data_IF_038594078691
#
_entry.id   IF_038594078691
#
_cell.length_a   1.000
_cell.length_b   1.000
_cell.length_c   1.000
_cell.angle_alpha   90.00
_cell.angle_beta   90.00
_cell.angle_gamma   90.00
#
_symmetry.space_group_name_H-M   'P 1'
#
loop_
_entity.id
_entity.type
_entity.pdbx_description
1 polymer ?
#
# COMPACT_ATOMS: atom_id res chain seq x y z
N UNK A 1 38.46 26.10 5.61
CA UNK A 1 37.65 27.27 4.63
C UNK A 1 37.60 26.35 3.19
N UNK A 2 36.35 25.69 3.45
CA UNK A 2 35.62 25.32 1.95
C UNK A 2 34.01 24.16 2.22
N UNK A 3 33.18 25.40 1.90
CA UNK A 3 31.76 25.30 1.39
C UNK A 3 31.70 23.33 0.59
N UNK A 4 31.04 22.99 1.80
CA UNK A 4 30.05 21.77 1.57
C UNK A 4 28.35 22.06 1.81
N UNK A 5 28.01 22.95 1.77
CA UNK A 5 26.57 23.43 1.47
C UNK A 5 26.11 22.82 -0.09
N UNK A 6 24.78 21.69 1.09
CA UNK A 6 23.91 21.83 0.14
C UNK A 6 23.81 20.69 -1.00
N UNK A 7 23.62 19.63 -0.67
CA UNK A 7 23.16 18.13 -1.46
C UNK A 7 21.71 18.32 -0.96
N UNK A 8 20.86 19.15 -1.75
CA UNK A 8 19.82 19.50 -1.50
C UNK A 8 19.22 17.76 -2.00
N UNK A 9 18.20 16.79 -1.18
CA UNK A 9 17.38 15.77 -2.06
C UNK A 9 16.96 16.21 -2.84
N UNK A 10 17.33 16.51 -4.44
CA UNK A 10 16.55 16.56 -5.24
C UNK A 10 16.51 14.83 -6.08
N UNK A 11 15.20 14.87 -6.07
CA UNK A 11 14.75 13.51 -6.76
C UNK A 11 15.38 13.64 -8.14
N UNK A 12 16.26 13.03 -8.60
CA UNK A 12 17.00 12.69 -9.83
C UNK A 12 15.69 12.90 -11.02
N UNK A 13 16.00 13.71 -11.78
CA UNK A 13 14.73 14.46 -12.56
C UNK A 13 14.14 13.26 -13.65
N UNK A 14 15.11 12.15 -13.68
CA UNK A 14 14.92 10.76 -14.66
C UNK A 14 13.08 10.41 -13.52
N UNK A 15 13.88 10.02 -12.05
CA UNK A 15 12.65 9.51 -11.24
C UNK A 15 11.35 10.46 -11.50
N UNK A 16 11.12 11.75 -11.44
CA UNK A 16 9.82 12.36 -11.28
C UNK A 16 9.61 12.19 -12.64
N UNK A 17 10.10 12.24 -13.83
CA UNK A 17 9.27 11.90 -15.30
C UNK A 17 8.87 10.75 -15.00
N UNK A 18 9.40 9.45 -14.69
CA UNK A 18 9.00 8.19 -14.44
C UNK A 18 8.05 7.92 -13.74
N UNK A 19 7.31 8.96 -12.66
CA UNK A 19 6.40 8.76 -11.69
C UNK A 19 5.14 9.66 -12.92
N UNK A 20 5.52 10.54 -13.47
CA UNK A 20 4.77 11.64 -14.17
C UNK A 20 3.82 10.51 -15.43
N UNK A 21 5.28 9.68 -15.85
CA UNK A 21 4.67 8.67 -17.00
C UNK A 21 3.78 7.43 -16.51
N UNK A 22 4.23 7.43 -15.24
CA UNK A 22 3.17 6.60 -14.53
C UNK A 22 1.59 6.87 -14.50
N UNK A 23 1.52 8.09 -13.82
CA UNK A 23 0.32 8.85 -13.55
C UNK A 23 -0.50 8.78 -14.95
N UNK A 24 0.27 9.12 -15.99
CA UNK A 24 -0.72 9.58 -17.38
C UNK A 24 -1.07 8.06 -17.69
N UNK A 25 -0.13 7.02 -17.44
CA UNK A 25 -0.54 5.76 -17.80
C UNK A 25 -1.90 5.14 -16.92
N UNK A 26 -2.08 5.15 -15.77
CA UNK A 26 -3.22 5.03 -15.28
C UNK A 26 -4.11 5.52 -15.17
N UNK A 27 -4.01 6.84 -15.63
CA UNK A 27 -5.21 7.77 -16.28
C UNK A 27 -5.61 7.16 -17.22
N UNK A 28 -5.03 6.71 -18.24
CA UNK A 28 -5.48 6.65 -19.85
C UNK A 28 -6.34 5.00 -19.63
N UNK A 29 -5.97 4.14 -18.50
CA UNK A 29 -6.27 3.23 -18.84
C UNK A 29 -7.37 2.94 -17.87
N UNK A 30 -8.07 4.29 -17.29
CA UNK A 30 -8.88 4.24 -15.93
C UNK A 30 -10.35 4.02 -16.88
N UNK A 31 -10.75 4.31 -18.36
CA UNK A 31 -12.26 4.21 -18.96
C UNK A 31 -12.41 2.43 -18.71
N UNK A 32 -11.06 1.65 -19.19
CA UNK A 32 -10.99 0.11 -18.98
C UNK A 32 -11.25 -0.31 -17.57
N UNK A 33 -10.21 -0.14 -16.58
CA UNK A 33 -10.74 -0.48 -15.47
C UNK A 33 -12.21 -0.32 -15.11
N UNK A 34 -12.81 1.29 -14.90
CA UNK A 34 -13.87 1.51 -15.07
C UNK A 34 -14.93 0.20 -15.77
N UNK A 35 -15.01 0.38 -17.08
CA UNK A 35 -15.63 -0.66 -17.65
C UNK A 35 -15.37 -2.36 -16.94
N UNK A 36 -14.31 -2.78 -16.72
CA UNK A 36 -14.31 -3.85 -15.73
C UNK A 36 -14.83 -3.62 -14.49
N UNK A 37 -14.70 -2.91 -13.69
CA UNK A 37 -15.60 -3.03 -12.32
C UNK A 37 -17.11 -2.54 -12.49
N UNK A 38 -17.82 -2.75 -13.91
CA UNK A 38 -19.04 -2.53 -14.27
C UNK A 38 -19.94 -3.81 -15.24
N UNK A 39 -18.59 -4.60 -15.83
CA UNK A 39 -19.16 -5.88 -16.02
C UNK A 39 -18.49 -7.14 -15.95
N UNK A 40 -17.20 -7.13 -15.28
CA UNK A 40 -16.60 -8.46 -15.04
C UNK A 40 -17.05 -9.13 -14.03
N UNK A 41 -17.53 -10.24 -13.52
CA UNK A 41 -18.36 -11.13 -12.35
C UNK A 41 -16.99 -11.04 -11.51
N UNK A 42 -15.79 -11.05 -11.93
CA UNK A 42 -14.68 -11.45 -10.87
C UNK A 42 -14.22 -9.94 -10.18
N UNK A 43 -14.74 -8.85 -10.99
CA UNK A 43 -13.68 -7.62 -10.53
C UNK A 43 -15.16 -6.63 -9.90
N UNK A 44 -16.31 -7.01 -10.80
CA UNK A 44 -17.43 -5.94 -10.35
C UNK A 44 -18.04 -6.66 -9.10
N UNK A 45 -18.38 -5.87 -7.79
CA UNK A 45 -19.08 -6.05 -7.26
C UNK A 45 -20.34 -5.05 -8.04
N UNK A 46 -21.62 -5.14 -6.64
CA UNK A 46 -23.13 -4.59 -6.93
C UNK A 46 -22.41 -2.95 -7.75
N UNK A 47 -21.29 -2.45 -7.76
CA UNK A 47 -21.16 -1.12 -7.51
C UNK A 47 -20.87 -0.67 -9.09
N UNK A 48 -21.61 0.74 -9.38
CA UNK A 48 -21.11 1.57 -10.47
C UNK A 48 -20.26 2.52 -10.24
N UNK A 49 -19.81 3.15 -9.39
CA UNK A 49 -18.44 3.82 -9.26
C UNK A 49 -18.17 3.45 -7.62
N UNK A 50 -16.57 4.34 -7.22
CA UNK A 50 -15.93 3.52 -6.03
C UNK A 50 -15.59 5.25 -5.84
N UNK A 51 -15.53 6.65 -4.77
CA UNK A 51 -15.45 7.83 -4.97
C UNK A 51 -14.69 8.06 -3.82
N UNK A 52 -14.07 9.04 -3.02
CA UNK A 52 -13.40 9.10 -2.31
C UNK A 52 -13.78 10.62 -1.77
N UNK A 53 -14.60 10.67 -1.14
CA UNK A 53 -15.26 12.12 -0.16
C UNK A 53 -14.47 13.09 1.31
N UNK A 54 -14.06 11.86 1.71
CA UNK A 54 -12.59 12.59 2.43
C UNK A 54 -11.82 12.54 2.08
N UNK A 55 -10.11 13.06 2.22
CA UNK A 55 -8.78 12.52 2.29
C UNK A 55 -7.91 13.17 3.54
N UNK A 56 -7.40 13.12 4.31
CA UNK A 56 -6.32 13.76 5.26
C UNK A 56 -5.22 12.53 4.81
N UNK A 57 -4.25 13.23 4.89
CA UNK A 57 -2.71 12.74 4.51
C UNK A 57 -1.98 13.07 6.21
N UNK A 58 -0.96 11.94 6.57
CA UNK A 58 -0.32 12.41 7.53
C UNK A 58 1.14 11.18 7.23
N UNK A 59 2.27 12.22 7.35
CA UNK A 59 3.78 11.88 6.88
C UNK A 59 4.75 12.61 7.87
N UNK A 60 6.21 11.67 8.78
CA UNK A 60 6.74 12.64 8.96
C UNK A 60 8.04 12.55 8.00
N UNK A 61 8.15 13.75 7.87
CA UNK A 61 9.97 13.95 6.85
C UNK A 61 10.69 14.37 7.59
N UNK A 62 11.67 13.39 7.60
CA UNK A 62 13.06 13.74 7.85
C UNK A 62 13.19 14.58 8.97
N UNK A 63 13.13 13.78 10.48
CA UNK A 63 13.75 14.44 11.66
C UNK A 63 13.09 15.58 12.39
N UNK A 64 12.62 16.73 11.63
CA UNK A 64 12.33 18.11 11.61
C UNK A 64 10.90 18.12 11.80
N UNK A 65 10.65 18.45 12.61
CA UNK A 65 8.56 19.15 12.67
C UNK A 65 7.50 18.62 11.96
N UNK A 66 6.59 18.26 12.98
CA UNK A 66 5.23 17.74 11.93
C UNK A 66 4.96 18.95 11.37
N UNK A 67 5.08 18.66 9.76
CA UNK A 67 4.31 19.17 9.21
C UNK A 67 3.32 18.17 8.78
N UNK A 68 2.16 18.59 9.53
CA UNK A 68 0.94 17.83 9.64
C UNK A 68 0.16 18.40 8.35
N UNK A 69 0.41 17.94 7.07
CA UNK A 69 -0.04 18.28 5.68
C UNK A 69 -1.70 18.12 6.20
N UNK A 70 -2.37 17.86 7.04
CA UNK A 70 -3.87 18.34 6.82
C UNK A 70 -4.55 19.53 6.34
N UNK A 71 -4.14 19.09 4.91
CA UNK A 71 -5.39 19.66 4.21
C UNK A 71 -6.24 18.73 4.32
N UNK A 72 -7.45 19.46 4.95
CA UNK A 72 -8.89 18.96 4.76
C UNK A 72 -9.49 19.12 3.80
N UNK A 73 -8.74 18.59 2.65
CA UNK A 73 -9.72 18.66 1.44
C UNK A 73 -10.89 17.92 1.34
N UNK A 74 -12.09 19.21 1.32
CA UNK A 74 -13.20 18.49 0.82
C UNK A 74 -12.96 18.53 -0.55
N UNK A 75 -12.99 17.27 -0.78
CA UNK A 75 -12.94 17.19 -2.44
C UNK A 75 -14.23 17.88 -2.89
N UNK A 76 -13.94 18.97 -4.10
CA UNK A 76 -15.39 19.89 -4.32
C UNK A 76 -16.55 19.16 -4.99
N UNK A 77 -17.65 18.75 -4.48
CA UNK A 77 -18.62 17.99 -5.21
C UNK A 77 -18.40 18.78 -6.62
N UNK A 78 -18.02 18.22 -7.63
CA UNK A 78 -18.49 18.61 -8.93
C UNK A 78 -19.96 18.43 -9.10
N UNK A 79 -20.74 19.03 -8.96
CA UNK A 79 -21.96 19.53 -8.99
C UNK A 79 -21.97 19.23 -10.95
N UNK A 80 -21.87 18.01 -11.57
CA UNK A 80 -21.73 17.81 -13.01
C UNK A 80 -23.65 17.73 -13.04
N UNK A 81 -24.53 18.59 -13.30
CA UNK A 81 -25.47 18.67 -13.33
C UNK A 81 -25.94 17.68 -14.30
N UNK A 82 -25.98 16.51 -14.16
CA UNK A 82 -26.27 15.18 -14.64
C UNK A 82 -28.00 15.44 -13.95
N UNK A 83 -28.92 16.03 -14.94
CA UNK A 83 -30.18 16.37 -14.41
C UNK A 83 -30.65 15.52 -13.47
N UNK A 84 -31.62 16.70 -12.49
CA UNK A 84 -32.23 15.73 -11.65
C UNK A 84 -32.63 14.18 -11.36
N UNK A 85 -31.76 13.78 -11.15
CA UNK A 85 -32.05 12.00 -10.89
C UNK A 85 -31.74 12.27 -9.49
N UNK A 86 -32.86 12.34 -8.76
CA UNK A 86 -32.98 11.84 -7.27
C UNK A 86 -31.95 10.58 -6.32
N UNK A 87 -30.92 10.67 -6.27
CA UNK A 87 -29.63 9.94 -5.75
C UNK A 87 -29.64 9.20 -4.65
N UNK A 88 -30.44 8.15 -5.09
CA UNK A 88 -31.57 6.98 -4.23
C UNK A 88 -30.02 6.73 -3.10
N UNK A 89 -29.71 7.52 -1.83
CA UNK A 89 -29.01 7.42 -0.75
C UNK A 89 -29.12 6.10 -0.45
N UNK A 90 -30.37 5.55 -0.59
CA UNK A 90 -30.04 3.77 0.20
C UNK A 90 -29.21 2.78 -1.07
N UNK A 91 -28.39 3.17 -1.90
CA UNK A 91 -28.11 2.25 -2.44
C UNK A 91 -26.03 3.15 -2.46
N UNK A 92 -25.78 3.62 -1.29
CA UNK A 92 -24.60 3.98 -1.10
C UNK A 92 -23.88 3.02 0.03
N UNK A 93 -22.86 3.03 0.20
CA UNK A 93 -21.69 2.20 0.75
C UNK A 93 -20.85 2.93 1.31
N UNK A 94 -20.22 3.12 2.28
CA UNK A 94 -19.11 3.98 2.42
C UNK A 94 -18.49 3.11 3.71
N UNK A 95 -17.26 3.55 3.62
CA UNK A 95 -16.12 2.47 4.56
C UNK A 95 -15.26 4.05 4.81
N UNK A 96 -14.52 3.56 5.92
CA UNK A 96 -13.78 4.82 6.35
C UNK A 96 -12.30 3.66 5.94
N UNK A 97 -11.23 4.26 5.16
CA UNK A 97 -10.08 3.39 4.73
C UNK A 97 -8.64 4.21 4.82
N UNK A 98 -7.95 3.25 5.71
CA UNK A 98 -6.42 4.40 5.91
C UNK A 98 -5.71 3.50 5.33
N UNK A 99 -5.47 3.85 4.34
CA UNK A 99 -4.21 3.79 3.16
C UNK A 99 -2.62 4.05 3.58
N UNK A 100 -1.67 3.06 3.65
CA UNK A 100 -0.56 3.24 4.37
C UNK A 100 0.69 3.06 3.13
N UNK A 101 1.45 3.56 2.75
CA UNK A 101 2.81 3.16 1.89
C UNK A 101 3.47 3.27 2.89
N UNK A 102 4.49 1.72 2.90
CA UNK A 102 5.39 1.74 3.91
C UNK A 102 6.81 2.15 4.57
N UNK A 103 7.21 2.33 5.16
CA UNK A 103 8.39 3.33 5.31
C UNK A 103 9.65 2.59 4.36
N UNK A 104 10.66 3.54 4.77
CA UNK A 104 11.80 3.36 4.19
C UNK A 104 12.63 1.99 3.67
N UNK A 105 12.57 1.03 2.82
CA UNK A 105 12.99 -0.12 2.84
C UNK A 105 14.79 0.27 2.26
N UNK A 106 15.40 -0.61 2.64
CA UNK A 106 16.73 -0.99 1.77
C UNK A 106 17.00 -0.63 0.38
N UNK A 107 15.34 -1.02 -0.23
CA UNK A 107 15.72 -0.43 -1.28
C UNK A 107 15.77 0.60 -2.18
N UNK A 108 14.95 1.43 -1.10
CA UNK A 108 14.83 3.09 -1.61
C UNK A 108 16.16 3.65 -1.52
N UNK A 109 17.20 3.27 -0.64
CA UNK A 109 18.26 3.36 -0.29
C UNK A 109 19.02 3.14 -1.35
N UNK A 110 18.97 1.77 -2.08
CA UNK A 110 19.87 1.55 -3.33
C UNK A 110 19.27 2.10 -4.75
N UNK A 111 18.12 2.61 -4.83
CA UNK A 111 17.48 3.44 -5.40
C UNK A 111 17.70 4.48 -5.55
N UNK A 112 18.08 5.64 -5.02
CA UNK A 112 18.20 7.34 -4.08
C UNK A 112 19.83 7.27 -4.25
N UNK A 113 20.67 5.98 -4.48
CA UNK A 113 22.65 5.74 -4.29
C UNK A 113 22.83 5.24 -5.61
N UNK A 114 21.48 4.94 -6.54
CA UNK A 114 21.61 4.39 -7.96
C UNK A 114 22.77 3.29 -8.27
N UNK A 115 22.34 2.50 -7.07
CA UNK A 115 23.13 0.96 -6.65
C UNK A 115 22.04 0.18 -7.56
N UNK A 116 20.58 0.20 -7.44
CA UNK A 116 19.66 -0.09 -7.97
C UNK A 116 19.29 0.81 -9.23
N UNK A 117 18.83 0.37 -10.43
CA UNK A 117 18.46 1.47 -11.42
C UNK A 117 16.89 0.94 -11.90
N UNK A 118 16.46 2.24 -12.40
CA UNK A 118 15.33 2.44 -13.07
C UNK A 118 14.92 2.69 -14.19
N UNK A 119 13.86 1.94 -15.34
CA UNK A 119 13.53 0.30 -14.65
C UNK A 119 15.17 -0.60 -14.79
N UNK A 120 14.39 -1.96 -14.03
CA UNK A 120 15.66 -2.96 -14.20
C UNK A 120 15.22 -3.51 -15.44
N UNK A 121 16.42 -3.49 -16.46
CA UNK A 121 16.65 -4.57 -17.60
C UNK A 121 17.31 -5.31 -16.73
N UNK A 122 16.98 -6.80 -17.32
CA UNK A 122 17.64 -7.63 -17.33
C UNK A 122 18.80 -7.58 -18.36
N UNK A 123 20.27 -7.48 -17.68
CA UNK A 123 21.60 -7.64 -18.95
C UNK A 123 20.99 -9.18 -19.62
N UNK A 124 20.63 -9.69 -20.60
CA UNK A 124 20.72 -10.25 -21.49
C UNK A 124 22.08 -10.61 -21.86
N UNK A 125 22.84 -11.32 -20.95
CA UNK A 125 24.27 -12.38 -21.50
C UNK A 125 23.89 -13.47 -21.82
N UNK A 126 23.94 -13.16 -23.15
CA UNK A 126 24.30 -14.78 -23.91
C UNK A 126 24.49 -15.83 -23.07
N UNK A 127 23.81 -16.90 -22.65
CA UNK A 127 23.95 -18.69 -22.15
C UNK A 127 24.10 -18.04 -20.80
N UNK A 128 23.69 -16.88 -19.90
CA UNK A 128 23.95 -16.43 -18.55
C UNK A 128 21.73 -17.06 -18.50
N UNK A 129 21.42 -18.56 -17.29
CA UNK A 129 20.49 -18.86 -16.67
C UNK A 129 20.38 -18.10 -15.77
N UNK A 130 19.90 -17.00 -15.26
CA UNK A 130 19.87 -15.83 -14.29
C UNK A 130 18.93 -16.85 -13.45
N UNK A 131 19.96 -17.48 -12.52
CA UNK A 131 19.07 -18.29 -11.34
C UNK A 131 19.40 -17.28 -10.13
N UNK A 132 18.19 -17.03 -9.48
CA UNK A 132 18.08 -16.42 -8.33
C UNK A 132 19.38 -16.36 -7.46
N UNK A 133 20.67 -17.34 -7.16
CA UNK A 133 21.75 -16.67 -6.73
C UNK A 133 23.00 -16.53 -7.44
N UNK A 134 23.30 -15.45 -8.31
CA UNK A 134 24.10 -14.74 -8.69
C UNK A 134 23.64 -13.77 -9.49
N UNK A 135 22.40 -12.62 -9.17
CA UNK A 135 22.00 -11.44 -9.40
C UNK A 135 22.43 -10.81 -8.23
N UNK A 136 23.50 -9.44 -8.35
CA UNK A 136 24.20 -8.80 -6.93
C UNK A 136 22.83 -8.03 -6.79
N UNK A 137 21.36 -7.67 -7.16
CA UNK A 137 20.48 -7.29 -6.66
C UNK A 137 19.53 -8.46 -5.93
N UNK A 138 19.64 -9.56 -5.73
CA UNK A 138 18.92 -10.45 -5.03
C UNK A 138 19.44 -10.34 -3.23
N UNK A 139 19.90 -9.50 -3.25
CA UNK A 139 20.13 -8.95 -1.73
C UNK A 139 18.93 -8.09 -1.41
N UNK A 140 18.05 -7.66 -2.16
CA UNK A 140 16.65 -7.20 -2.00
C UNK A 140 15.68 -7.44 -2.16
N UNK A 141 15.40 -8.87 -2.13
CA UNK A 141 14.60 -10.01 -1.92
C UNK A 141 13.46 -9.57 -0.85
N UNK A 142 12.71 -9.46 -1.03
CA UNK A 142 11.26 -8.83 0.42
C UNK A 142 12.34 -7.82 0.95
N UNK A 143 12.81 -6.92 0.67
CA UNK A 143 13.90 -6.06 1.77
C UNK A 143 12.89 -5.49 3.07
N UNK A 144 13.62 -5.32 3.92
CA UNK A 144 12.83 -4.72 5.33
C UNK A 144 13.13 -3.62 5.49
N UNK A 145 12.43 -2.75 6.66
CA UNK A 145 12.87 -1.44 6.29
C UNK A 145 14.18 -0.99 7.19
N UNK A 146 14.83 0.40 6.85
CA UNK A 146 15.75 0.72 7.71
C UNK A 146 15.53 1.06 8.60
N UNK A 147 16.45 1.55 9.73
CA UNK A 147 15.87 2.32 11.00
C UNK A 147 15.16 3.45 10.57
N UNK A 148 15.44 4.66 9.40
CA UNK A 148 14.62 5.27 9.28
C UNK A 148 12.90 5.10 9.00
N UNK A 149 12.89 3.54 8.00
CA UNK A 149 11.72 3.47 7.77
C UNK A 149 10.72 2.92 9.15
N UNK A 150 11.64 2.42 10.11
CA UNK A 150 11.15 1.77 11.05
C UNK A 150 10.61 3.64 11.98
N UNK A 151 11.62 3.90 11.95
CA UNK A 151 11.29 5.01 12.59
C UNK A 151 10.34 6.52 12.05
N UNK A 152 9.88 6.17 10.57
CA UNK A 152 8.31 6.45 10.15
C UNK A 152 7.11 5.93 10.21
N UNK A 153 7.11 4.40 10.68
CA UNK A 153 6.07 3.65 10.68
C UNK A 153 5.50 3.99 12.20
N UNK A 154 6.91 4.22 13.51
CA UNK A 154 6.37 4.29 14.99
C UNK A 154 6.01 5.90 14.85
N UNK A 155 6.18 6.75 14.07
CA UNK A 155 5.74 8.27 13.91
C UNK A 155 4.36 8.62 13.58
N UNK A 156 3.90 6.90 13.26
CA UNK A 156 2.16 7.24 12.42
C UNK A 156 1.53 6.62 13.57
N UNK A 157 1.89 6.33 15.06
CA UNK A 157 1.56 5.93 16.58
C UNK A 157 0.51 6.56 16.58
N UNK A 158 0.87 8.19 16.85
CA UNK A 158 -0.09 8.80 17.38
C UNK A 158 -1.00 9.17 16.52
N UNK A 159 -1.03 9.28 15.36
CA UNK A 159 -1.98 9.82 14.43
C UNK A 159 -2.96 8.66 14.52
N UNK A 160 -2.42 6.96 14.50
CA UNK A 160 -3.58 6.38 14.42
C UNK A 160 -4.53 6.38 15.60
N UNK A 161 -3.71 6.60 16.75
CA UNK A 161 -4.12 6.51 17.55
C UNK A 161 -5.67 7.87 17.94
N UNK A 162 -5.00 8.51 17.24
CA UNK A 162 -6.23 9.66 17.14
C UNK A 162 -7.55 9.86 15.97
N UNK A 163 -6.99 8.49 14.94
CA UNK A 163 -7.96 8.83 13.69
C UNK A 163 -8.21 7.53 13.60
N UNK A 164 -7.82 6.16 14.00
CA UNK A 164 -8.40 5.20 13.49
C UNK A 164 -9.15 4.33 14.99
N UNK A 165 -9.63 4.51 15.87
CA UNK A 165 -9.83 4.11 16.84
C UNK A 165 -11.31 3.39 16.81
N UNK A 166 -11.83 3.39 15.64
CA UNK A 166 -12.81 2.21 15.18
C UNK A 166 -12.36 1.23 14.45
N UNK A 167 -11.22 1.36 13.56
CA UNK A 167 -10.48 0.39 12.82
C UNK A 167 -10.76 -0.83 13.35
N UNK A 168 -11.15 -1.87 12.54
CA UNK A 168 -11.31 -3.25 13.44
C UNK A 168 -10.84 -4.07 12.79
N UNK A 169 -9.93 -3.39 11.01
CA UNK A 169 -8.89 -4.68 10.50
C UNK A 169 -7.88 -4.03 9.87
N UNK A 170 -6.72 -4.29 10.31
CA UNK A 170 -5.40 -4.14 9.54
C UNK A 170 -4.76 -4.92 8.85
N UNK A 171 -5.17 -4.68 7.14
CA UNK A 171 -5.12 -5.51 6.05
C UNK A 171 -3.11 -5.28 5.82
N UNK A 172 -2.59 -6.30 5.27
CA UNK A 172 -0.72 -6.23 5.43
C UNK A 172 -0.86 -6.89 3.79
N UNK A 173 0.08 -6.20 3.70
CA UNK A 173 0.65 -6.48 2.38
C UNK A 173 1.90 -7.95 2.53
N UNK A 174 1.81 -8.85 2.46
CA UNK A 174 2.57 -9.69 2.34
C UNK A 174 3.75 -9.97 2.49
N UNK A 175 4.37 -8.62 2.15
CA UNK A 175 6.01 -8.22 1.65
C UNK A 175 6.49 -7.38 3.05
N UNK A 176 7.73 -8.33 3.86
CA UNK A 176 8.09 -7.84 5.35
C UNK A 176 7.94 -6.63 5.39
N UNK A 177 8.45 -5.47 4.23
CA UNK A 177 8.48 -3.77 4.60
C UNK A 177 7.22 -3.14 5.25
N UNK A 178 5.68 -3.67 4.52
CA UNK A 178 4.64 -3.57 4.50
C UNK A 178 4.02 -3.78 5.98
N UNK A 179 4.04 -5.15 6.03
CA UNK A 179 3.92 -5.70 7.55
C UNK A 179 4.44 -5.11 8.50
N UNK A 180 5.80 -4.80 8.29
CA UNK A 180 6.85 -3.76 9.49
C UNK A 180 5.83 -2.73 9.60
N UNK A 181 5.60 -2.11 8.74
CA UNK A 181 5.03 -0.69 8.83
C UNK A 181 3.63 -0.91 9.75
N UNK A 182 2.90 -1.59 9.36
CA UNK A 182 1.79 -1.67 9.75
C UNK A 182 1.48 -2.22 11.48
N UNK A 183 2.75 -3.27 11.60
CA UNK A 183 2.68 -3.53 13.02
C UNK A 183 3.38 -2.34 14.07
N UNK A 184 4.23 -1.89 13.02
CA UNK A 184 4.95 -0.57 14.08
C UNK A 184 4.05 0.59 14.54
N UNK A 185 3.09 0.81 13.19
CA UNK A 185 2.67 2.14 13.52
C UNK A 185 0.95 1.49 14.67
N UNK A 186 0.59 0.30 14.82
CA UNK A 186 -0.24 -0.19 14.97
C UNK A 186 -0.03 -0.82 16.33
N UNK A 187 0.96 -0.34 16.66
CA UNK A 187 1.61 -1.21 18.01
C UNK A 187 0.80 -0.47 19.39
N UNK A 188 0.07 0.00 19.36
CA UNK A 188 -0.30 0.46 20.53
C UNK A 188 -1.95 -0.16 20.61
N UNK A 189 -2.82 0.03 19.14
CA UNK A 189 -3.99 -0.65 19.28
C UNK A 189 -3.92 -2.05 19.19
N UNK A 190 -2.90 -2.85 18.60
CA UNK A 190 -2.82 -4.03 18.80
C UNK A 190 -2.26 -4.50 20.37
N UNK A 191 -1.39 -4.01 21.34
CA UNK A 191 -0.86 -4.18 22.50
C UNK A 191 -2.13 -3.82 23.77
N UNK A 192 -2.77 -2.60 23.64
CA UNK A 192 -3.67 -2.16 24.61
C UNK A 192 -4.83 -2.73 24.01
N UNK A 193 -5.85 -2.88 22.96
CA UNK A 193 -6.90 -3.42 22.46
C UNK A 193 -7.58 -5.08 22.43
N UNK A 194 -6.33 -6.00 22.88
CA UNK A 194 -6.68 -7.30 23.25
C UNK A 194 -7.50 -7.34 24.47
N UNK A 195 -7.46 -6.42 24.95
CA UNK A 195 -8.04 -6.08 26.52
C UNK A 195 -9.26 -5.23 27.20
N UNK A 196 -9.20 -4.57 25.98
CA UNK A 196 -10.36 -3.21 26.38
C UNK A 196 -11.21 -2.68 25.24
N UNK A 197 -11.29 -3.12 24.01
CA UNK A 197 -11.93 -3.05 23.10
C UNK A 197 -13.29 -3.58 22.61
N UNK A 198 -14.24 -2.81 22.41
CA UNK A 198 -15.14 -3.82 22.62
C UNK A 198 -15.06 -4.35 20.81
N UNK A 199 -14.19 -4.00 20.27
CA UNK A 199 -14.58 -5.06 18.49
C UNK A 199 -12.75 -5.08 18.62
N UNK A 200 -12.55 -6.53 18.30
CA UNK A 200 -10.94 -6.76 18.86
C UNK A 200 -10.08 -6.30 17.19
N UNK A 201 -9.28 -5.52 17.00
CA UNK A 201 -8.46 -5.80 16.20
C UNK A 201 -8.18 -6.95 14.76
N UNK A 202 -8.63 -7.07 13.63
CA UNK A 202 -8.11 -8.57 12.78
C UNK A 202 -6.77 -7.93 12.26
N UNK A 203 -5.94 -9.04 12.41
CA UNK A 203 -4.61 -8.51 11.17
C UNK A 203 -4.64 -9.63 10.40
N UNK A 204 -4.99 -9.38 8.78
CA UNK A 204 -5.39 -9.90 7.81
C UNK A 204 -4.20 -9.85 6.52
N UNK A 205 -3.21 -10.78 6.25
CA UNK A 205 -2.54 -10.75 4.89
C UNK A 205 -3.40 -11.12 3.74
N UNK A 206 -2.81 -9.87 2.86
CA UNK A 206 -3.68 -10.56 1.22
C UNK A 206 -2.98 -9.92 0.34
N UNK A 207 -2.63 -10.98 -0.91
CA UNK A 207 -1.69 -11.00 -1.78
C UNK A 207 -2.34 -10.00 -2.84
N UNK A 208 -3.47 -9.55 -2.78
CA UNK A 208 -3.58 -8.41 -3.59
C UNK A 208 -3.06 -7.07 -3.47
N UNK A 209 -2.69 -6.80 -1.95
CA UNK A 209 -2.39 -5.53 -0.97
C UNK A 209 -0.36 -5.76 -2.01
N UNK A 210 -0.03 -6.55 -2.49
CA UNK A 210 1.48 -6.92 -2.96
C UNK A 210 1.90 -5.59 -3.69
N UNK A 211 3.20 -5.36 -4.11
CA UNK A 211 3.59 -4.56 -4.85
C UNK A 211 3.37 -4.62 -6.27
N UNK A 212 4.12 -3.90 -7.09
CA UNK A 212 3.74 -4.19 -8.46
C UNK A 212 4.94 -5.49 -8.68
N UNK A 213 4.43 -6.67 -9.90
CA UNK A 213 4.46 -7.75 -9.82
C UNK A 213 5.87 -7.85 -10.85
N UNK A 214 7.16 -8.84 -10.22
CA UNK A 214 8.40 -9.16 -11.54
C UNK A 214 8.92 -7.97 -12.02
N UNK A 215 9.14 -6.71 -11.25
CA UNK A 215 9.65 -5.77 -11.64
C UNK A 215 11.67 -5.59 -11.26
N UNK A 216 11.36 -6.09 -9.55
CA UNK A 216 12.81 -6.13 -9.28
C UNK A 216 12.60 -7.29 -8.46
N UNK A 217 14.11 -7.63 -7.55
CA UNK A 217 14.22 -8.93 -6.62
C UNK A 217 12.84 -8.01 -5.36
N UNK A 218 13.12 -7.00 -5.23
CA UNK A 218 12.45 -6.36 -3.96
C UNK A 218 10.90 -6.19 -4.19
N UNK A 219 10.52 -7.11 -5.04
CA UNK A 219 9.17 -6.93 -5.33
C UNK A 219 9.08 -8.16 -5.58
N UNK A 220 9.50 -9.66 -5.02
CA UNK A 220 9.36 -10.87 -4.89
C UNK A 220 9.21 -10.51 -3.20
N UNK A 221 8.23 -11.73 -2.53
CA UNK A 221 8.27 -12.19 -1.27
C UNK A 221 8.93 -13.13 -1.07
N UNK A 222 8.96 -13.24 0.20
CA UNK A 222 8.98 -14.71 1.11
C UNK A 222 8.61 -15.88 0.96
N UNK A 223 8.78 -16.98 1.14
CA UNK A 223 7.81 -17.99 1.59
C UNK A 223 7.11 -17.71 2.34
N UNK A 224 5.71 -18.27 3.01
CA UNK A 224 5.26 -18.07 4.05
C UNK A 224 6.11 -18.87 5.31
N UNK A 225 6.72 -20.18 5.39
CA UNK A 225 7.74 -20.32 6.39
C UNK A 225 8.48 -19.22 6.69
N UNK A 226 9.37 -18.98 5.77
CA UNK A 226 10.45 -18.02 5.86
C UNK A 226 9.78 -16.51 6.61
N UNK A 227 8.63 -15.78 6.23
CA UNK A 227 7.98 -14.56 6.79
C UNK A 227 7.57 -15.09 8.20
N UNK A 228 6.74 -16.26 8.53
CA UNK A 228 6.51 -16.43 9.84
C UNK A 228 7.29 -16.81 10.71
N UNK A 229 8.94 -17.06 9.91
CA UNK A 229 10.45 -17.02 10.99
C UNK A 229 11.12 -15.70 11.16
N UNK A 230 10.60 -15.17 10.23
CA UNK A 230 11.03 -13.58 10.31
C UNK A 230 10.73 -12.75 10.96
N UNK A 231 9.04 -12.88 11.66
CA UNK A 231 7.78 -12.45 12.27
C UNK A 231 7.93 -12.83 13.68
N UNK A 232 8.23 -13.97 14.31
CA UNK A 232 8.12 -14.89 15.20
C UNK A 232 8.93 -15.69 15.82
N UNK A 233 10.41 -15.58 14.99
CA UNK A 233 11.41 -15.94 15.77
C UNK A 233 12.66 -15.32 15.44
N UNK A 234 12.95 -14.87 14.34
CA UNK A 234 14.15 -13.72 13.99
C UNK A 234 14.27 -12.82 14.92
N UNK A 235 12.50 -12.03 14.55
CA UNK A 235 12.55 -10.21 15.34
C UNK A 235 11.53 -10.57 16.05
N UNK A 236 11.47 -12.05 17.39
CA UNK A 236 10.39 -12.03 18.04
C UNK A 236 10.43 -11.08 19.33
N UNK A 237 11.34 -10.46 19.38
CA UNK A 237 11.50 -9.75 20.50
C UNK A 237 10.68 -8.46 20.28
N UNK A 238 10.76 -8.35 19.17
CA UNK A 238 10.04 -6.37 18.31
C UNK A 238 8.53 -6.99 18.10
N UNK A 239 8.72 -7.67 16.95
CA UNK A 239 7.07 -8.29 16.41
C UNK A 239 6.25 -8.92 17.09
N UNK A 240 7.32 -10.14 17.73
CA UNK A 240 6.69 -11.13 17.99
C UNK A 240 6.12 -11.21 19.30
N UNK A 241 6.87 -10.49 20.18
CA UNK A 241 5.76 -9.52 21.58
C UNK A 241 4.89 -8.85 21.19
N UNK A 242 4.48 -8.05 20.16
CA UNK A 242 3.76 -7.09 19.74
C UNK A 242 2.45 -7.75 19.24
N UNK A 243 2.79 -9.17 18.86
CA UNK A 243 1.61 -10.52 18.21
C UNK A 243 1.28 -10.72 19.49
N UNK A 244 2.17 -11.45 20.43
CA UNK A 244 1.78 -12.17 21.46
C UNK A 244 1.24 -11.57 22.70
N UNK A 245 1.71 -10.20 22.98
CA UNK A 245 0.80 -9.67 24.04
C UNK A 245 -0.87 -9.64 23.79
N UNK A 246 -0.79 -9.17 22.55
CA UNK A 246 -1.81 -8.67 21.97
C UNK A 246 -3.15 -10.18 21.74
N UNK A 247 -2.34 -11.97 21.49
CA UNK A 247 -2.88 -13.03 21.65
C UNK A 247 -3.95 -12.99 19.69
N UNK A 248 -3.20 -12.09 19.00
CA UNK A 248 -3.08 -11.66 17.57
C UNK A 248 -1.92 -12.40 16.35
N UNK A 249 -2.58 -13.52 15.38
CA UNK A 249 -1.71 -13.78 14.58
C UNK A 249 -1.49 -13.25 13.35
N UNK A 250 -0.61 -13.37 12.33
CA UNK A 250 -0.88 -13.18 10.94
C UNK A 250 -1.43 -13.94 10.57
N UNK A 251 -3.03 -13.64 9.96
CA UNK A 251 -4.06 -14.64 8.91
C UNK A 251 -3.30 -14.44 7.63
N UNK A 252 -2.39 -15.85 7.43
CA UNK A 252 -1.85 -16.13 5.94
C UNK A 252 -2.88 -16.95 5.72
N UNK A 253 -3.37 -17.90 6.59
CA UNK A 253 -4.30 -19.04 6.38
C UNK A 253 -5.51 -18.65 5.28
N UNK A 254 -6.25 -18.24 6.35
CA UNK A 254 -8.18 -17.77 6.05
C UNK A 254 -8.18 -16.82 4.44
N UNK A 255 -6.95 -16.64 4.25
CA UNK A 255 -6.44 -15.66 2.41
C UNK A 255 -6.02 -16.50 1.64
N UNK A 256 -6.16 -17.71 1.98
CA UNK A 256 -5.48 -18.48 0.54
C UNK A 256 -3.88 -18.00 0.14
N UNK A 257 -3.18 -17.40 0.95
CA UNK A 257 -2.20 -17.24 0.29
C UNK A 257 -1.16 -18.38 0.40
N UNK A 258 -0.54 -18.87 -0.84
CA UNK A 258 0.32 -19.69 -1.26
C UNK A 258 1.88 -19.47 -0.54
N UNK A 259 2.22 -21.18 -0.46
CA UNK A 259 3.85 -21.02 0.42
C UNK A 259 4.86 -20.26 -0.43
N UNK A 260 4.90 -20.83 -1.79
CA UNK A 260 5.34 -19.55 -2.06
C UNK A 260 4.94 -18.21 -3.11
N UNK A 261 6.04 -17.47 -3.56
CA UNK A 261 5.19 -15.98 -4.53
C UNK A 261 4.71 -16.54 -5.69
N UNK A 262 3.25 -16.32 -5.70
CA UNK A 262 2.82 -17.09 -7.14
C UNK A 262 2.69 -16.15 -8.37
N UNK A 263 3.35 -15.24 -8.16
CA UNK A 263 3.73 -13.99 -8.97
C UNK A 263 4.92 -13.64 -9.73
N UNK A 264 5.59 -13.91 -8.85
CA UNK A 264 7.31 -14.14 -9.32
C UNK A 264 7.62 -15.15 -10.51
N UNK A 265 7.79 -14.59 -11.55
CA UNK A 265 8.49 -15.47 -12.62
C UNK A 265 10.06 -15.13 -12.97
N UNK A 266 11.03 -14.44 -11.80
CA UNK A 266 12.44 -14.11 -11.81
C UNK A 266 12.61 -13.04 -12.90
N UNK A 267 11.57 -12.18 -12.81
CA UNK A 267 12.12 -11.01 -13.49
C UNK A 267 11.82 -10.44 -15.09
N UNK A 268 11.10 -11.78 -15.78
CA UNK A 268 10.67 -11.95 -17.27
C UNK A 268 9.67 -10.74 -17.45
N UNK A 269 9.03 -11.06 -16.84
CA UNK A 269 7.55 -10.11 -16.82
C UNK A 269 6.81 -9.40 -15.75
N UNK A 270 6.92 -7.88 -15.90
CA UNK A 270 6.23 -6.75 -14.93
C UNK A 270 4.53 -7.14 -15.10
N UNK A 271 4.35 -7.26 -14.30
CA UNK A 271 2.70 -6.68 -14.33
C UNK A 271 2.28 -5.60 -15.01
N UNK A 272 1.52 -5.64 -15.63
CA UNK A 272 0.82 -4.41 -16.21
C UNK A 272 0.45 -3.16 -15.35
N UNK A 273 -0.10 -2.11 -15.58
CA UNK A 273 -0.83 -1.25 -14.96
C UNK A 273 -2.17 -2.29 -14.40
N UNK A 274 -2.99 -2.48 -15.48
CA UNK A 274 -4.14 -3.12 -15.57
C UNK A 274 -3.92 -4.57 -14.58
N UNK A 275 -3.08 -4.84 -14.63
CA UNK A 275 -3.14 -6.14 -13.57
C UNK A 275 -3.44 -5.20 -12.33
N UNK A 276 -2.45 -4.36 -12.03
CA UNK A 276 -2.45 -3.77 -10.83
C UNK A 276 -3.71 -3.58 -10.14
N UNK A 277 -4.24 -2.46 -11.14
CA UNK A 277 -5.62 -2.39 -11.05
C UNK A 277 -6.71 -2.94 -10.57
N UNK A 278 -6.71 -4.04 -11.15
CA UNK A 278 -7.51 -5.59 -11.02
C UNK A 278 -7.31 -6.05 -9.72
N UNK A 279 -5.92 -5.73 -9.23
CA UNK A 279 -6.04 -6.19 -7.48
C UNK A 279 -6.80 -5.56 -6.90
N UNK A 280 -6.24 -3.92 -7.19
CA UNK A 280 -7.10 -3.26 -6.55
C UNK A 280 -8.49 -3.17 -5.89
N UNK A 281 -9.19 -3.63 -8.39
CA UNK A 281 -10.35 -3.61 -7.53
C UNK A 281 -10.84 -4.59 -6.41
N UNK A 282 -10.24 -6.33 -6.74
CA UNK A 282 -10.45 -7.33 -6.07
C UNK A 282 -10.45 -6.71 -4.73
N UNK A 283 -9.45 -6.62 -4.10
CA UNK A 283 -9.29 -5.60 -2.21
C UNK A 283 -10.04 -5.01 -2.21
N UNK A 284 -10.66 -4.23 -2.70
CA UNK A 284 -12.00 -2.66 -2.52
C UNK A 284 -12.89 -3.62 -2.55
N UNK A 285 -13.36 -4.50 -3.47
CA UNK A 285 -14.45 -5.30 -3.17
C UNK A 285 -14.88 -6.21 -2.21
N UNK A 286 -13.62 -7.38 -2.18
CA UNK A 286 -13.57 -7.56 -0.95
C UNK A 286 -13.96 -6.81 0.40
N UNK A 287 -13.22 -5.54 0.63
CA UNK A 287 -13.35 -4.55 1.57
C UNK A 287 -14.92 -3.88 1.47
N UNK A 288 -15.51 -4.21 0.29
CA UNK A 288 -17.16 -3.80 0.30
C UNK A 288 -17.66 -5.43 1.00
N UNK A 289 -17.46 -6.09 0.98
CA UNK A 289 -18.31 -7.64 0.95
C UNK A 289 -18.01 -7.81 2.75
N UNK A 290 -17.33 -7.45 3.50
CA UNK A 290 -16.98 -7.31 4.73
C UNK A 290 -17.69 -6.53 5.57
N UNK A 291 -17.95 -6.71 7.09
CA UNK A 291 -18.83 -5.86 7.80
C UNK A 291 -18.57 -4.82 8.48
N UNK A 292 -17.30 -5.16 8.23
CA UNK A 292 -15.69 -3.85 8.80
C UNK A 292 -16.37 -2.76 8.42
N UNK A 293 -16.75 -1.50 9.36
CA UNK A 293 -17.14 -0.12 8.72
C UNK A 293 -15.95 0.64 8.81
N UNK A 294 -14.47 0.35 9.14
CA UNK A 294 -13.47 1.01 9.08
C UNK A 294 -11.99 0.26 8.78
N UNK A 295 -11.29 0.46 8.19
CA UNK A 295 -9.57 -0.54 8.04
C UNK A 295 -8.85 0.17 7.77
N UNK A 296 -7.78 -0.64 7.90
CA UNK A 296 -6.46 0.38 7.29
C UNK A 296 -5.54 -1.35 6.56
N UNK A 297 -5.08 -0.15 5.77
CA UNK A 297 -4.08 -1.05 4.71
C UNK A 297 -2.68 -0.86 4.74
N UNK A 298 -1.73 -1.81 5.03
CA UNK A 298 -0.59 -1.18 4.69
C UNK A 298 0.25 -1.94 3.62
N UNK A 299 0.25 -1.36 2.26
CA UNK A 299 1.08 -2.03 1.36
C UNK A 299 2.09 -0.70 0.34
N UNK A 300 2.55 -0.60 -0.60
CA UNK A 300 3.36 -0.07 -1.68
C UNK A 300 2.64 0.91 -2.61
N UNK A 301 3.74 1.97 -3.00
CA UNK A 301 3.40 2.77 -3.72
C UNK A 301 2.88 3.18 -5.10
N UNK A 302 3.24 1.73 -6.19
CA UNK A 302 3.35 1.03 -6.79
C UNK A 302 1.34 0.71 -6.57
N UNK A 303 0.96 0.02 -6.21
CA UNK A 303 -0.40 -0.36 -5.98
C UNK A 303 -1.24 0.71 -5.67
N UNK A 304 -0.86 1.45 -4.34
CA UNK A 304 -1.85 2.17 -4.18
C UNK A 304 -2.42 3.51 -5.27
N UNK A 305 -1.29 3.60 -5.81
CA UNK A 305 -1.15 4.81 -7.17
C UNK A 305 -1.80 4.39 -8.45
N UNK A 306 -1.74 2.34 -8.59
CA UNK A 306 -2.92 2.45 -9.09
C UNK A 306 -4.12 2.22 -8.52
N UNK A 307 -4.67 1.88 -7.54
CA UNK A 307 -6.23 2.15 -6.90
C UNK A 307 -6.73 3.63 -7.14
N UNK A 308 -6.09 4.91 -6.75
CA UNK A 308 -5.98 5.70 -6.95
C UNK A 308 -6.03 6.40 -8.04
N UNK A 309 -5.31 6.40 -9.14
CA UNK A 309 -5.09 7.02 -9.76
C UNK A 309 -6.75 6.00 -11.53
N UNK A 310 -6.99 5.13 -11.48
CA UNK A 310 -7.57 4.15 -11.99
C UNK A 310 -8.87 3.38 -11.78
N UNK A 311 -8.88 3.24 -10.27
CA UNK A 311 -9.86 2.41 -9.60
C UNK A 311 -10.86 3.01 -8.82
N UNK A 312 -10.58 4.24 -8.33
CA UNK A 312 -11.18 5.15 -7.27
C UNK A 312 -11.44 6.51 -8.39
N UNK A 313 -12.33 6.97 -8.37
CA UNK A 313 -12.95 8.07 -8.71
C UNK A 313 -12.51 8.97 -8.23
N UNK A 314 -11.39 10.19 -8.39
CA UNK A 314 -11.39 11.06 -7.95
C UNK A 314 -11.06 12.49 -8.56
N UNK A 315 -10.91 13.35 -8.08
CA UNK A 315 -11.28 14.82 -8.66
C UNK A 315 -9.70 15.14 -9.07
N UNK A 316 -9.47 15.56 -10.11
CA UNK A 316 -7.77 15.54 -10.76
C UNK A 316 -7.05 16.79 -9.65
N UNK A 317 -7.43 17.09 -8.17
CA UNK A 317 -6.43 17.61 -7.63
C UNK A 317 -6.33 16.96 -6.06
N UNK A 318 -6.22 15.18 -6.24
CA UNK A 318 -6.06 14.43 -5.12
C UNK A 318 -4.82 13.96 -5.23
N UNK A 319 -3.64 14.42 -4.27
CA UNK A 319 -2.45 14.16 -4.60
C UNK A 319 -2.66 12.37 -4.48
N UNK A 320 -2.11 12.04 -4.82
CA UNK A 320 -1.83 10.09 -4.95
C UNK A 320 -0.97 9.70 -4.91
N UNK A 321 0.09 10.44 -5.00
CA UNK A 321 1.35 9.98 -4.45
C UNK A 321 1.45 9.36 -2.99
N UNK A 322 2.29 8.74 -2.57
CA UNK A 322 2.30 8.34 -1.42
C UNK A 322 4.16 8.49 -1.10
N UNK A 323 4.37 9.41 0.12
CA UNK A 323 5.87 9.16 0.77
C UNK A 323 6.30 7.94 1.60
N UNK A 324 7.18 7.53 1.96
CA UNK A 324 7.32 6.12 2.49
C UNK A 324 7.41 6.64 3.97
N UNK A 325 6.35 5.96 4.62
CA UNK A 325 5.87 6.40 5.60
C UNK A 325 4.52 7.04 6.25
N UNK A 326 4.04 7.59 4.89
CA UNK A 326 2.68 8.17 4.52
C UNK A 326 1.52 7.30 5.13
N UNK A 327 0.42 7.69 6.21
CA UNK A 327 -1.32 7.35 5.94
C UNK A 327 -1.82 8.43 5.37
N UNK A 328 -2.94 7.94 4.72
CA UNK A 328 -4.42 8.63 3.85
C UNK A 328 -5.14 8.04 4.80
N UNK A 329 -5.82 8.80 5.44
CA UNK A 329 -7.64 8.47 5.96
C UNK A 329 -8.81 8.77 4.54
N UNK A 330 -9.26 7.70 4.33
CA UNK A 330 -10.37 8.24 3.45
C UNK A 330 -11.80 7.83 3.42
N UNK A 331 -12.58 8.28 3.28
CA UNK A 331 -14.34 7.87 3.39
C UNK A 331 -14.32 7.42 1.47
N UNK A 332 -14.46 6.46 1.87
CA UNK A 332 -14.64 5.39 0.20
C UNK A 332 -15.87 5.21 -0.08
N UNK A 333 -16.79 5.60 -0.58
CA UNK A 333 -18.12 5.66 -0.98
C UNK A 333 -18.09 4.55 -2.09
N UNK A 334 -18.57 3.35 -2.28
CA UNK A 334 -18.96 2.44 -2.86
C UNK A 334 -21.02 2.72 -3.59
N UNK A 335 -21.11 3.34 -4.65
CA UNK A 335 -22.10 3.67 -5.37
C UNK A 335 -22.52 2.19 -5.89
N UNK A 336 -23.47 1.92 -5.42
CA UNK A 336 -24.46 0.67 -5.74
C UNK A 336 -25.21 1.05 -7.40
N UNK A 337 -25.49 -0.10 -7.93
CA UNK A 337 -26.69 -0.16 -9.36
C UNK A 337 -27.94 0.18 -9.39
#
# INVERSE_FOLDING_TARGET
MSNDESKENTIAPKFLKHIEDQVKELQRIRPEVQHLLKTSSDYAGPFRSIEVTTLKSFSRINGDHEKCLSKDFKVPTLDINLGNVEEDKSKRVTKRIHFIRHGEGYHNVAFKQGTLTWPWEPKEEEGVTHTLDKHPDYSYVDTVLTDEGENQAISLQDYVAQNCENCTMLILSPMRRASQTGLLAFTKEIQELGKTRKNPLKLVVKEEAHESFSAHPCDMRLNLKDLKTFFYETNAEKYGNILKSSGLELDYASQGLKESDPFWDNGLKREDRIGCAKRGCKLLKWIYDIDDKEVAIAAHAGFLRAIFESVIENNSETNTTFLNGEIKSCDVTFNLV
#
